data_IF_686260418310
#
_entry.id   IF_686260418310
#
_cell.length_a   1.000
_cell.length_b   1.000
_cell.length_c   1.000
_cell.angle_alpha   90.00
_cell.angle_beta   90.00
_cell.angle_gamma   90.00
#
_symmetry.space_group_name_H-M   'P 1'
#
loop_
_entity.id
_entity.type
_entity.pdbx_description
1 polymer ?
#
# COMPACT_ATOMS: atom_id res chain seq x y z
N UNK A 1 1.15 21.13 21.07
CA UNK A 1 2.38 20.44 20.26
C UNK A 1 3.17 21.01 18.79
N UNK A 2 4.49 21.00 19.45
CA UNK A 2 5.48 21.39 17.94
C UNK A 2 5.62 20.42 17.68
N UNK A 3 5.47 19.58 16.48
CA UNK A 3 5.72 18.43 15.63
C UNK A 3 7.72 18.48 15.46
N UNK A 4 8.18 17.71 15.40
CA UNK A 4 9.54 17.64 15.35
C UNK A 4 9.72 17.49 13.93
N UNK A 5 11.20 17.48 13.61
CA UNK A 5 10.90 17.89 11.92
C UNK A 5 10.91 16.88 11.12
N UNK A 6 11.61 15.85 12.46
CA UNK A 6 11.46 14.00 12.10
C UNK A 6 9.82 13.50 11.87
N UNK A 7 9.34 14.26 12.78
CA UNK A 7 7.72 13.59 12.33
C UNK A 7 7.23 14.49 11.22
N UNK A 8 7.25 15.38 10.47
CA UNK A 8 6.93 16.24 9.69
C UNK A 8 7.50 15.13 8.63
N UNK A 9 8.94 15.08 8.54
CA UNK A 9 9.98 14.04 7.44
C UNK A 9 9.00 12.92 7.03
N UNK A 10 8.61 11.62 8.08
CA UNK A 10 8.04 10.69 8.46
C UNK A 10 6.45 10.79 7.94
N UNK A 11 6.23 11.47 8.20
CA UNK A 11 4.37 11.82 7.55
C UNK A 11 4.38 12.16 6.23
N UNK A 12 5.42 12.74 5.92
CA UNK A 12 5.83 12.93 4.42
C UNK A 12 5.84 12.02 3.94
N UNK A 13 6.70 11.16 3.64
CA UNK A 13 7.37 10.00 3.32
C UNK A 13 5.84 9.21 3.66
N UNK A 14 5.23 8.70 4.65
CA UNK A 14 4.67 7.52 4.70
C UNK A 14 3.10 8.15 3.65
N UNK A 15 2.76 9.74 3.88
CA UNK A 15 1.20 10.24 3.11
C UNK A 15 1.80 9.54 1.48
N UNK A 16 3.30 10.22 1.03
CA UNK A 16 3.64 10.00 -0.39
C UNK A 16 3.06 8.05 -0.51
N UNK A 17 3.77 7.62 0.11
CA UNK A 17 3.87 5.78 0.13
C UNK A 17 2.11 5.45 0.15
N UNK A 18 1.15 5.94 1.22
CA UNK A 18 -0.42 5.95 0.68
C UNK A 18 -0.90 5.95 -0.63
N UNK A 19 -0.48 7.75 -0.87
CA UNK A 19 -0.64 8.19 -2.38
C UNK A 19 -0.64 7.07 -3.53
N UNK A 20 0.93 6.98 -3.56
CA UNK A 20 1.54 6.27 -5.06
C UNK A 20 1.02 4.64 -4.68
N UNK A 21 0.62 4.23 -2.99
CA UNK A 21 -0.10 3.08 -2.97
C UNK A 21 -1.48 2.40 -3.61
N UNK A 22 -2.14 3.58 -3.10
CA UNK A 22 -3.35 4.02 -4.25
C UNK A 22 -3.42 3.85 -5.69
N UNK A 23 -2.37 4.49 -6.04
CA UNK A 23 -2.47 4.55 -7.43
C UNK A 23 -1.60 3.52 -8.41
N UNK A 24 -0.90 2.92 -7.29
CA UNK A 24 -0.12 1.86 -7.92
C UNK A 24 -1.54 0.07 -8.04
N UNK A 25 -2.31 0.13 -6.70
CA UNK A 25 -2.93 -0.58 -6.70
C UNK A 25 -4.49 -0.27 -7.82
N UNK A 26 -5.14 0.80 -8.00
CA UNK A 26 -5.60 1.22 -8.55
C UNK A 26 -4.97 0.92 -10.17
N UNK A 27 -4.41 1.33 -11.10
CA UNK A 27 -3.31 0.89 -11.88
C UNK A 27 -3.01 -0.74 -12.03
N UNK A 28 -3.14 -1.88 -11.12
CA UNK A 28 -2.89 -3.09 -10.88
C UNK A 28 -4.24 -3.85 -11.39
N UNK A 29 -5.14 -3.11 -10.91
CA UNK A 29 -6.98 -3.77 -11.36
C UNK A 29 -6.60 -3.73 -12.85
N UNK A 30 -6.13 -2.78 -13.43
CA UNK A 30 -6.43 -2.46 -15.37
C UNK A 30 -5.41 -3.25 -15.86
N UNK A 31 -3.91 -3.14 -15.45
CA UNK A 31 -2.75 -3.93 -15.75
C UNK A 31 -2.16 -4.56 -14.93
N UNK A 32 -1.97 -5.81 -15.18
CA UNK A 32 -0.72 -6.55 -14.04
C UNK A 32 0.53 -5.97 -13.67
N UNK A 33 1.02 -4.81 -15.14
CA UNK A 33 2.41 -3.79 -14.70
C UNK A 33 2.00 -2.68 -14.11
N UNK A 34 0.69 -2.19 -14.02
CA UNK A 34 0.18 -1.27 -12.79
C UNK A 34 1.39 -0.90 -11.77
N UNK A 35 1.72 -1.76 -10.97
CA UNK A 35 2.18 -2.26 -9.77
C UNK A 35 3.77 -0.95 -10.12
N UNK A 36 4.69 -1.74 -11.68
CA UNK A 36 5.67 -0.81 -11.79
C UNK A 36 5.81 0.75 -12.02
N UNK A 37 4.78 1.12 -12.48
CA UNK A 37 4.19 2.53 -12.44
C UNK A 37 4.22 3.12 -10.95
N UNK A 38 3.11 2.56 -9.83
CA UNK A 38 3.65 3.18 -8.44
C UNK A 38 4.69 2.82 -8.21
N UNK A 39 5.57 1.66 -8.34
CA UNK A 39 6.95 1.46 -7.84
C UNK A 39 7.82 2.97 -8.42
N UNK A 40 8.01 3.36 -9.95
CA UNK A 40 8.92 3.99 -10.43
C UNK A 40 8.35 5.82 -9.95
N UNK A 41 7.31 6.05 -9.05
CA UNK A 41 6.65 7.45 -8.47
C UNK A 41 7.45 7.23 -6.83
N UNK A 42 8.65 6.10 -6.47
CA UNK A 42 9.17 6.39 -5.65
C UNK A 42 10.75 7.13 -5.89
N UNK A 43 10.90 7.46 -7.16
CA UNK A 43 11.85 8.50 -7.67
C UNK A 43 11.51 9.91 -7.66
N UNK A 44 10.05 10.24 -7.25
CA UNK A 44 9.82 11.58 -7.04
C UNK A 44 9.44 12.02 -5.55
N UNK A 45 9.70 11.20 -4.55
CA UNK A 45 10.02 11.14 -3.27
C UNK A 45 10.60 12.40 -2.44
N UNK A 46 12.02 12.56 -3.16
CA UNK A 46 12.73 13.67 -3.05
C UNK A 46 11.91 15.06 -2.98
N UNK A 47 11.42 15.09 -4.57
CA UNK A 47 10.54 16.17 -4.87
C UNK A 47 9.28 16.79 -4.21
N UNK A 48 8.78 15.72 -3.72
CA UNK A 48 7.36 16.08 -2.90
C UNK A 48 7.59 16.36 -1.37
N UNK A 49 8.46 15.72 -1.02
CA UNK A 49 8.98 15.93 0.54
C UNK A 49 10.14 17.10 0.75
N UNK A 50 10.98 17.58 -0.41
CA UNK A 50 11.37 19.07 -0.22
C UNK A 50 10.27 20.39 -0.64
N UNK A 51 9.36 19.82 -1.83
CA UNK A 51 8.29 20.73 -1.63
C UNK A 51 7.34 20.95 -0.39
N UNK A 52 6.98 19.86 0.38
CA UNK A 52 6.36 19.80 1.54
C UNK A 52 6.70 20.72 2.95
N UNK A 53 8.42 19.74 2.95
CA UNK A 53 8.66 20.20 4.11
C UNK A 53 10.42 21.00 3.73
N UNK A 54 9.84 22.15 4.50
CA UNK A 54 11.07 23.22 3.80
C UNK A 54 12.69 23.42 4.57
N UNK A 55 12.15 22.77 5.61
CA UNK A 55 13.10 22.00 6.86
C UNK A 55 13.84 20.30 6.92
N UNK A 56 14.98 20.07 6.04
CA UNK A 56 15.10 19.03 6.49
C UNK A 56 15.80 18.55 7.93
N UNK A 57 15.88 17.08 8.35
CA UNK A 57 16.11 17.17 9.51
C UNK A 57 17.55 16.73 9.38
N UNK A 58 18.68 17.63 10.96
CA UNK A 58 20.19 18.05 10.40
C UNK A 58 20.79 16.41 10.06
N UNK A 59 20.06 15.09 9.79
CA UNK A 59 20.55 13.71 9.95
C UNK A 59 20.80 13.86 8.47
N UNK A 60 19.87 14.40 7.80
CA UNK A 60 19.99 14.30 5.87
C UNK A 60 20.99 15.14 5.58
N UNK A 61 22.21 15.64 5.00
CA UNK A 61 23.02 16.64 4.63
C UNK A 61 22.86 16.77 2.97
N UNK A 62 22.62 16.02 3.02
CA UNK A 62 22.21 15.72 1.25
C UNK A 62 21.22 15.58 0.97
N UNK A 63 20.05 16.18 -0.48
CA UNK A 63 18.75 15.37 -0.83
C UNK A 63 18.55 14.11 -1.26
N UNK A 64 19.80 13.45 -1.74
CA UNK A 64 19.97 12.24 -2.48
C UNK A 64 19.96 11.17 -1.08
N UNK A 65 20.32 11.50 -0.17
CA UNK A 65 19.96 10.84 1.39
C UNK A 65 18.64 10.60 1.60
N UNK A 66 17.79 11.09 1.18
CA UNK A 66 16.64 11.45 1.49
C UNK A 66 15.82 9.88 1.31
N UNK A 67 16.14 9.73 -0.37
CA UNK A 67 15.51 8.38 -0.74
C UNK A 67 16.06 7.48 -0.25
N UNK A 68 17.32 7.08 0.58
CA UNK A 68 17.96 6.08 1.04
C UNK A 68 17.11 5.94 2.20
N UNK A 69 16.75 6.69 3.14
CA UNK A 69 16.49 7.07 4.46
C UNK A 69 14.71 6.84 4.48
N UNK A 70 14.25 7.02 3.40
CA UNK A 70 12.74 7.35 2.93
C UNK A 70 12.64 5.84 2.34
N UNK A 71 13.13 4.68 1.94
CA UNK A 71 12.78 3.98 1.21
C UNK A 71 11.95 3.12 2.08
N UNK A 72 12.41 2.59 3.00
CA UNK A 72 11.50 1.45 3.84
C UNK A 72 10.59 2.00 4.64
N UNK A 73 10.42 3.15 4.83
CA UNK A 73 9.31 3.83 5.47
C UNK A 73 7.98 4.27 4.14
N UNK A 74 8.65 4.89 3.10
CA UNK A 74 7.61 4.47 1.65
C UNK A 74 7.23 3.39 1.45
N UNK A 75 8.22 2.16 1.20
CA UNK A 75 8.42 1.07 0.33
C UNK A 75 7.03 0.12 1.09
N UNK A 76 6.81 0.01 2.92
CA UNK A 76 6.13 -0.82 3.65
C UNK A 76 4.40 0.01 3.53
N UNK A 77 4.50 1.12 3.11
CA UNK A 77 3.60 2.44 2.71
C UNK A 77 2.78 1.58 1.54
N UNK A 78 3.69 1.91 0.32
CA UNK A 78 3.51 1.63 -0.90
C UNK A 78 3.04 0.33 -1.08
N UNK A 79 3.48 -0.69 -0.72
CA UNK A 79 2.89 -2.02 -0.71
C UNK A 79 2.11 -2.55 -0.01
N UNK A 80 1.45 -2.01 1.22
CA UNK A 80 0.42 -2.30 2.28
C UNK A 80 -0.73 -1.66 1.36
N UNK A 81 -0.83 -0.03 0.68
CA UNK A 81 -1.63 0.49 0.50
C UNK A 81 -2.19 0.13 -1.17
N UNK A 82 -1.10 -0.55 -1.67
CA UNK A 82 -1.28 -1.02 -3.16
C UNK A 82 -2.49 -2.14 -2.86
N UNK A 83 -1.89 -3.18 -1.77
CA UNK A 83 -2.34 -4.88 -2.18
C UNK A 83 -4.02 -4.30 -1.57
N UNK A 84 -4.11 -3.70 -0.36
CA UNK A 84 -5.43 -2.73 0.01
C UNK A 84 -6.08 -2.54 -1.18
N UNK A 85 -6.14 -1.69 -1.92
CA UNK A 85 -6.47 -0.83 -2.86
C UNK A 85 -6.80 -1.89 -3.70
N UNK A 86 -6.18 -2.83 -4.20
CA UNK A 86 -6.33 -3.50 -5.36
C UNK A 86 -7.36 -4.69 -4.43
N UNK A 87 -7.01 -5.23 -3.43
CA UNK A 87 -8.16 -6.09 -2.77
C UNK A 87 -9.60 -5.41 -2.94
N UNK A 88 -9.53 -3.93 -2.76
CA UNK A 88 -11.00 -3.04 -2.23
C UNK A 88 -11.40 -3.72 -3.68
N UNK A 89 -10.80 -3.00 -4.98
CA UNK A 89 -11.13 -3.06 -6.61
C UNK A 89 -11.63 -4.36 -6.71
N UNK A 90 -11.04 -5.64 -6.15
CA UNK A 90 -11.25 -6.76 -7.37
C UNK A 90 -11.99 -7.86 -7.12
N UNK A 91 -13.11 -6.94 -5.86
CA UNK A 91 -14.47 -7.49 -5.02
C UNK A 91 -13.79 -9.18 -4.81
N UNK A 92 -13.03 -9.45 -4.27
CA UNK A 92 -12.48 -10.37 -3.80
C UNK A 92 -12.60 -11.84 -3.28
N UNK A 93 -13.49 -12.81 -4.26
CA UNK A 93 -14.07 -13.54 -3.51
C UNK A 93 -13.84 -15.05 -3.08
N UNK A 94 -13.42 -15.61 -1.90
CA UNK A 94 -12.67 -16.42 -2.00
C UNK A 94 -13.87 -17.68 -1.99
N UNK A 95 -12.75 -18.52 -2.79
CA UNK A 95 -13.52 -19.88 -3.39
C UNK A 95 -13.33 -20.97 -2.56
N UNK A 96 -14.59 -21.46 -2.35
CA UNK A 96 -14.52 -22.79 -1.73
C UNK A 96 -14.11 -24.48 -2.34
N UNK A 97 -12.47 -24.73 -2.07
CA UNK A 97 -12.53 -25.65 -2.97
C UNK A 97 -12.78 -27.19 -2.42
N UNK A 98 -12.95 -26.86 -1.36
CA UNK A 98 -13.42 -28.52 -0.88
C UNK A 98 -14.36 -28.70 0.72
N UNK A 99 -15.02 -29.16 0.86
CA UNK A 99 -16.26 -29.77 1.87
C UNK A 99 -15.86 -29.43 3.14
N UNK A 100 -14.13 -30.14 3.21
CA UNK A 100 -13.53 -29.95 4.70
C UNK A 100 -12.83 -28.80 4.95
N UNK A 101 -12.73 -28.14 4.27
CA UNK A 101 -12.08 -26.60 4.42
C UNK A 101 -12.53 -26.32 5.21
N UNK A 102 -12.17 -25.45 6.37
CA UNK A 102 -12.58 -24.55 7.62
C UNK A 102 -13.72 -22.97 6.93
N UNK A 103 -13.16 -22.65 5.83
CA UNK A 103 -14.02 -22.00 4.70
C UNK A 103 -15.46 -22.28 5.02
N UNK A 104 -15.37 -23.46 4.05
CA UNK A 104 -16.41 -24.46 3.84
C UNK A 104 -17.51 -24.22 4.92
N UNK A 105 -17.10 -24.91 5.64
CA UNK A 105 -17.79 -25.57 6.96
C UNK A 105 -18.29 -24.21 7.68
N UNK A 106 -17.57 -23.17 7.62
CA UNK A 106 -17.74 -21.34 8.49
C UNK A 106 -18.96 -20.73 7.57
N UNK A 107 -18.93 -20.89 5.94
CA UNK A 107 -20.11 -20.60 5.60
C UNK A 107 -21.26 -21.68 5.61
N UNK A 108 -21.15 -22.73 5.33
CA UNK A 108 -22.19 -23.49 5.18
C UNK A 108 -23.11 -23.82 6.91
N UNK A 109 -22.28 -23.43 7.75
CA UNK A 109 -23.10 -23.17 9.45
C UNK A 109 -23.77 -22.05 9.37
N UNK A 110 -23.72 -20.69 8.50
CA UNK A 110 -24.24 -19.80 8.74
C UNK A 110 -23.37 -18.84 10.06
N UNK A 111 -21.99 -19.01 10.36
CA UNK A 111 -21.06 -18.40 10.79
C UNK A 111 -20.34 -17.42 10.16
N UNK A 112 -20.14 -17.62 8.89
CA UNK A 112 -19.66 -16.46 8.02
C UNK A 112 -20.56 -15.97 7.04
N UNK A 113 -20.91 -14.65 6.56
CA UNK A 113 -21.76 -14.34 5.60
C UNK A 113 -21.08 -13.38 4.41
N UNK A 114 -19.88 -14.56 4.36
CA UNK A 114 -19.02 -14.27 2.89
C UNK A 114 -19.64 -15.22 2.13
N UNK A 115 -19.78 -14.32 0.88
CA UNK A 115 -20.08 -15.09 -0.62
C UNK A 115 -18.57 -15.65 -1.32
N UNK A 116 -18.65 -17.41 -0.95
CA UNK A 116 -17.95 -17.87 -1.43
C UNK A 116 -18.66 -18.54 -2.78
N UNK A 117 -17.47 -18.45 -3.50
CA UNK A 117 -17.76 -19.56 -4.84
C UNK A 117 -17.86 -20.68 -4.48
N UNK A 118 -18.97 -21.61 -4.67
CA UNK A 118 -18.84 -23.02 -4.14
C UNK A 118 -18.23 -23.80 -5.98
N UNK A 119 -17.16 -24.36 -5.98
CA UNK A 119 -16.75 -25.24 -6.99
C UNK A 119 -17.51 -25.99 -7.32
N UNK A 120 -18.78 -26.46 -7.79
CA UNK A 120 -19.20 -27.39 -7.76
C UNK A 120 -18.37 -28.19 -8.92
N UNK A 121 -17.88 -29.68 -8.48
CA UNK A 121 -17.26 -30.31 -9.00
C UNK A 121 -18.68 -31.41 -9.77
#
# INVERSE_FOLDING_TARGET
MKLTVEHKFSLTVYLWGAITGIVSGLLAYYNEAGWLLGFLLYVLVDKFVIAIVRELPEDIPEPRMILRKAFWGWFLFWLFFTMMTYTLVTDFQPVCYSNQSLLYKMVESGNASIKCVFAMG
#
